data_IF_629660056404
#
_entry.id   IF_629660056404
#
_cell.length_a   1.000
_cell.length_b   1.000
_cell.length_c   1.000
_cell.angle_alpha   90.00
_cell.angle_beta   90.00
_cell.angle_gamma   90.00
#
_symmetry.space_group_name_H-M   'P 1'
#
loop_
_entity.id
_entity.type
_entity.pdbx_description
1 polymer ?
#
# COMPACT_ATOMS: atom_id res chain seq x y z
N UNK A 1 12.51 -20.81 -20.46
CA UNK A 1 12.19 -19.57 -21.73
C UNK A 1 13.02 -17.97 -21.30
N UNK A 2 14.12 -17.72 -20.64
CA UNK A 2 15.08 -17.13 -20.42
C UNK A 2 14.55 -15.83 -19.42
N UNK A 3 13.61 -16.25 -18.32
CA UNK A 3 13.31 -14.81 -17.91
C UNK A 3 12.90 -15.75 -16.19
N UNK A 4 12.88 -14.67 -15.45
CA UNK A 4 12.93 -14.58 -13.78
C UNK A 4 11.39 -15.20 -13.50
N UNK A 5 11.70 -16.12 -13.04
CA UNK A 5 10.53 -16.82 -12.29
C UNK A 5 9.32 -16.22 -10.72
N UNK A 6 10.40 -15.75 -10.36
CA UNK A 6 10.32 -14.84 -8.99
C UNK A 6 10.39 -13.26 -9.40
N UNK A 7 10.17 -12.49 -8.11
CA UNK A 7 10.09 -11.20 -8.38
C UNK A 7 11.38 -10.44 -9.74
N UNK A 8 10.57 -9.31 -10.10
CA UNK A 8 11.61 -8.89 -11.23
C UNK A 8 11.43 -7.62 -11.70
N UNK A 9 12.05 -7.11 -12.05
CA UNK A 9 11.74 -5.50 -12.36
C UNK A 9 10.74 -5.40 -13.32
N UNK A 10 9.98 -4.61 -13.90
CA UNK A 10 9.45 -3.84 -15.03
C UNK A 10 10.84 -3.83 -16.49
N UNK A 11 11.81 -3.38 -15.94
CA UNK A 11 12.56 -3.24 -16.92
C UNK A 11 13.59 -4.07 -16.83
N UNK A 12 13.88 -4.99 -17.89
CA UNK A 12 14.44 -6.04 -18.27
C UNK A 12 16.23 -6.12 -17.68
N UNK A 13 16.95 -4.96 -17.51
CA UNK A 13 17.80 -4.95 -17.10
C UNK A 13 18.14 -4.44 -16.04
N UNK A 14 17.16 -4.43 -15.14
CA UNK A 14 17.45 -4.28 -13.25
C UNK A 14 16.98 -4.97 -12.61
N UNK A 15 17.98 -5.31 -11.67
CA UNK A 15 18.05 -7.08 -10.89
C UNK A 15 17.98 -6.55 -9.37
N UNK A 16 18.37 -5.53 -9.12
CA UNK A 16 18.43 -5.48 -7.71
C UNK A 16 17.51 -6.17 -6.83
N UNK A 17 16.16 -5.71 -7.16
CA UNK A 17 14.98 -6.18 -6.61
C UNK A 17 15.06 -8.20 -6.64
N UNK A 18 15.09 -8.43 -7.43
CA UNK A 18 15.54 -9.84 -7.63
C UNK A 18 16.75 -10.84 -6.87
N UNK A 19 17.68 -9.87 -6.71
CA UNK A 19 18.95 -10.30 -5.99
C UNK A 19 18.62 -10.63 -4.45
N UNK A 20 18.31 -9.33 -3.89
CA UNK A 20 17.29 -9.11 -2.98
C UNK A 20 16.54 -10.14 -2.40
N UNK A 21 15.60 -10.45 -3.10
CA UNK A 21 14.44 -11.58 -2.94
C UNK A 21 15.57 -12.99 -2.78
N UNK A 22 16.36 -12.93 -3.80
CA UNK A 22 16.84 -14.32 -3.51
C UNK A 22 18.05 -14.08 -2.20
N UNK A 23 18.70 -12.95 -1.81
CA UNK A 23 19.50 -13.23 -0.50
C UNK A 23 18.39 -13.71 0.44
N UNK A 24 17.00 -12.66 0.30
CA UNK A 24 16.36 -13.49 1.61
C UNK A 24 15.67 -14.58 1.95
N UNK A 25 15.42 -15.11 0.59
CA UNK A 25 15.51 -16.71 0.44
C UNK A 25 16.72 -17.25 0.82
N UNK A 26 17.79 -16.94 0.42
CA UNK A 26 18.96 -17.74 1.60
C UNK A 26 18.76 -17.53 3.04
N UNK A 27 18.95 -16.45 3.34
CA UNK A 27 18.99 -16.47 4.95
C UNK A 27 17.47 -17.32 5.43
N UNK A 28 16.33 -17.45 4.78
CA UNK A 28 15.37 -18.30 5.24
C UNK A 28 15.51 -20.03 4.76
N UNK A 29 16.52 -20.32 3.95
CA UNK A 29 16.50 -21.29 3.40
C UNK A 29 16.63 -21.57 2.01
N UNK A 30 14.80 -21.25 1.87
CA UNK A 30 14.77 -21.93 0.17
C UNK A 30 13.86 -20.42 -0.13
N UNK A 31 13.39 -20.25 -1.54
CA UNK A 31 12.27 -19.31 -1.80
C UNK A 31 10.74 -19.95 -1.34
N UNK A 32 10.62 -21.00 -1.77
CA UNK A 32 9.70 -22.15 -1.11
C UNK A 32 9.45 -21.50 0.63
N UNK A 33 10.20 -21.31 1.25
CA UNK A 33 10.25 -20.67 2.48
C UNK A 33 9.46 -19.10 2.63
N UNK A 34 9.77 -18.82 1.94
CA UNK A 34 8.97 -17.26 2.04
C UNK A 34 7.46 -17.16 1.68
N UNK A 35 7.12 -18.42 1.25
CA UNK A 35 5.43 -18.41 0.89
C UNK A 35 4.68 -18.52 1.69
N UNK A 36 3.52 -17.33 2.25
CA UNK A 36 3.02 -17.06 3.10
C UNK A 36 3.47 -16.15 3.93
N UNK A 37 4.82 -15.71 4.13
CA UNK A 37 5.17 -14.78 4.68
C UNK A 37 4.66 -13.56 5.09
N UNK A 38 4.44 -13.23 6.18
CA UNK A 38 4.05 -11.86 7.08
C UNK A 38 4.86 -10.40 6.78
N UNK A 39 4.18 -9.74 5.74
CA UNK A 39 4.99 -8.38 5.73
C UNK A 39 5.55 -7.15 6.73
N UNK A 40 4.89 -8.01 8.03
CA UNK A 40 5.50 -7.49 9.00
C UNK A 40 6.32 -7.88 9.61
N UNK A 41 7.40 -8.96 9.42
CA UNK A 41 8.44 -9.49 9.47
C UNK A 41 9.34 -9.29 8.95
N UNK A 42 8.82 -9.60 7.37
CA UNK A 42 9.41 -7.98 6.57
C UNK A 42 9.90 -7.08 6.67
N UNK A 43 8.98 -6.04 7.05
CA UNK A 43 9.27 -5.01 7.44
C UNK A 43 10.45 -4.26 8.51
N UNK A 44 10.39 -5.55 9.69
CA UNK A 44 11.57 -5.35 10.83
C UNK A 44 12.79 -6.04 9.93
N UNK A 45 13.05 -6.73 9.52
CA UNK A 45 14.13 -7.51 9.22
C UNK A 45 14.44 -6.72 7.89
N UNK A 46 14.07 -5.73 7.34
CA UNK A 46 14.87 -4.53 6.40
C UNK A 46 14.79 -3.61 6.73
N UNK A 47 14.09 -2.98 8.15
CA UNK A 47 14.53 -1.58 8.79
C UNK A 47 15.03 -1.60 10.40
N UNK A 48 14.83 -2.83 10.87
CA UNK A 48 15.10 -3.29 12.48
C UNK A 48 13.86 -1.60 13.25
N UNK A 49 12.74 -1.53 12.02
CA UNK A 49 11.63 -0.66 13.02
C UNK A 49 10.30 -1.63 13.94
N UNK A 50 9.94 -0.64 14.27
CA UNK A 50 8.79 -1.26 15.16
C UNK A 50 7.32 -1.74 14.94
N UNK A 51 7.16 -2.48 14.72
CA UNK A 51 5.84 -2.50 14.29
C UNK A 51 4.67 -2.58 14.87
N UNK A 52 3.45 -2.17 14.45
CA UNK A 52 1.69 -1.95 14.58
C UNK A 52 1.03 -2.61 13.52
N UNK A 53 -0.02 -2.87 14.39
CA UNK A 53 -1.33 -3.57 13.51
C UNK A 53 -2.52 -3.39 13.85
N UNK A 54 -3.14 -2.91 12.69
CA UNK A 54 -4.41 -2.93 12.92
C UNK A 54 -5.76 -3.34 12.10
N UNK A 55 -6.33 -4.11 12.78
CA UNK A 55 -8.20 -4.52 11.88
C UNK A 55 -8.32 -3.17 12.07
N UNK A 56 -9.01 -3.40 10.30
CA UNK A 56 -10.00 -2.07 10.14
C UNK A 56 -11.11 -2.22 10.63
N UNK A 57 -11.72 -3.32 11.05
CA UNK A 57 -13.04 -3.60 11.89
C UNK A 57 -12.93 -3.27 13.21
N UNK A 58 -11.89 -2.49 13.93
CA UNK A 58 -11.36 -2.38 15.20
C UNK A 58 -10.82 -0.96 15.18
N UNK A 59 -10.30 -0.55 14.39
CA UNK A 59 -9.49 0.95 13.75
C UNK A 59 -9.93 2.09 14.41
N UNK A 60 -8.91 2.42 14.99
CA UNK A 60 -9.07 3.49 15.97
C UNK A 60 -9.88 5.04 15.19
N UNK A 61 -10.39 5.79 15.59
CA UNK A 61 -11.03 7.13 14.78
C UNK A 61 -9.93 7.64 14.06
N UNK A 62 -9.22 7.83 14.50
CA UNK A 62 -8.30 8.63 14.09
C UNK A 62 -7.28 8.21 13.04
N UNK A 63 -7.77 6.92 12.65
CA UNK A 63 -6.40 6.27 11.75
C UNK A 63 -6.00 6.76 10.92
N UNK A 64 -6.83 7.73 10.33
CA UNK A 64 -6.34 8.73 9.08
C UNK A 64 -5.50 9.16 9.36
N UNK A 65 -5.22 9.91 10.56
CA UNK A 65 -4.12 11.02 10.64
C UNK A 65 -3.36 10.26 11.28
N UNK A 66 -2.98 8.67 11.78
CA UNK A 66 -2.18 8.13 12.05
C UNK A 66 -1.37 7.52 11.27
N UNK A 67 -2.00 7.26 10.11
CA UNK A 67 -1.41 6.97 8.41
C UNK A 67 -0.73 8.00 8.30
N UNK A 68 -1.29 8.83 8.08
CA UNK A 68 -0.52 10.36 7.71
C UNK A 68 0.48 11.21 8.30
N UNK A 69 0.74 10.50 9.73
CA UNK A 69 1.58 10.86 10.57
C UNK A 69 2.37 9.91 10.48
N UNK A 70 2.30 8.57 9.87
CA UNK A 70 3.31 7.97 9.78
C UNK A 70 4.09 8.05 8.19
N UNK A 71 3.45 8.33 7.34
CA UNK A 71 3.95 8.85 5.66
C UNK A 71 5.08 9.63 6.43
N UNK A 72 4.64 10.86 7.12
CA UNK A 72 5.60 11.71 6.74
C UNK A 72 6.79 12.05 7.84
N UNK A 73 6.67 10.81 8.70
CA UNK A 73 7.42 10.70 9.58
C UNK A 73 8.95 9.36 8.43
N UNK A 74 8.31 9.14 7.56
CA UNK A 74 8.91 7.91 6.79
C UNK A 74 8.32 6.50 6.95
N UNK A 75 7.89 6.23 7.99
CA UNK A 75 7.29 4.89 8.32
C UNK A 75 6.60 4.13 6.74
N UNK A 76 6.96 2.56 7.18
CA UNK A 76 6.46 1.88 5.93
C UNK A 76 5.07 0.98 6.15
N UNK A 77 4.08 1.21 5.44
CA UNK A 77 3.13 0.76 5.72
C UNK A 77 2.46 -0.31 4.26
N UNK A 78 2.04 -0.95 4.71
CA UNK A 78 1.49 -2.34 4.12
C UNK A 78 -0.05 -2.23 4.67
N UNK A 79 -1.14 -3.31 3.32
CA UNK A 79 -2.84 -3.49 4.08
C UNK A 79 -2.63 -4.85 3.23
N UNK A 80 -3.44 -5.75 3.25
CA UNK A 80 -4.17 -6.69 2.56
C UNK A 80 -5.60 -7.21 3.22
N UNK A 81 -6.59 -8.20 1.91
CA UNK A 81 -7.81 -8.43 2.29
C UNK A 81 -7.50 -9.64 3.12
N UNK A 82 -8.17 -10.41 3.57
CA UNK A 82 -7.92 -11.52 4.39
C UNK A 82 -8.76 -12.41 3.78
N UNK A 83 -8.42 -13.55 3.10
CA UNK A 83 -9.20 -14.55 2.11
C UNK A 83 -9.95 -15.49 3.22
N UNK A 84 -11.18 -15.30 3.57
CA UNK A 84 -11.68 -16.96 4.70
C UNK A 84 -11.59 -18.04 3.81
N UNK A 85 -10.92 -18.23 2.98
CA UNK A 85 -10.85 -19.78 2.45
C UNK A 85 -9.23 -19.99 1.86
N UNK A 86 -8.67 -20.63 3.05
CA UNK A 86 -7.06 -20.74 2.77
C UNK A 86 -6.36 -21.27 1.46
N UNK A 87 -7.70 -22.21 0.69
CA UNK A 87 -7.55 -22.78 -0.71
C UNK A 87 -7.54 -21.61 -1.79
N UNK A 88 -7.93 -20.69 -1.53
CA UNK A 88 -7.81 -19.58 -2.34
C UNK A 88 -7.38 -18.22 -2.10
N UNK A 89 -5.81 -18.08 -1.92
CA UNK A 89 -5.10 -17.14 -2.05
C UNK A 89 -5.26 -16.23 -3.21
N UNK A 90 -4.61 -15.34 -3.38
CA UNK A 90 -4.74 -14.17 -4.71
C UNK A 90 -6.08 -14.08 -5.75
N UNK A 91 -7.49 -14.59 -5.02
CA UNK A 91 -8.69 -14.12 -5.73
C UNK A 91 -8.88 -12.86 -5.40
N UNK A 92 -9.46 -12.39 -7.23
CA UNK A 92 -10.00 -10.95 -7.88
C UNK A 92 -10.85 -10.99 -7.41
N UNK A 93 -11.49 -9.59 -6.87
CA UNK A 93 -12.67 -9.25 -6.53
C UNK A 93 -13.46 -8.60 -7.74
N UNK A 94 -14.82 -8.61 -7.54
CA UNK A 94 -15.45 -7.25 -8.51
C UNK A 94 -15.05 -6.14 -8.79
N UNK A 95 -14.24 -5.51 -7.82
CA UNK A 95 -13.74 -4.19 -7.71
C UNK A 95 -12.25 -4.01 -8.12
N UNK A 96 -11.82 -5.72 -8.84
CA UNK A 96 -9.94 -4.74 -9.27
C UNK A 96 -9.02 -5.91 -7.77
N UNK A 97 -9.72 -5.48 -6.78
CA UNK A 97 -8.79 -6.15 -5.75
C UNK A 97 -8.53 -7.79 -5.42
N UNK A 98 -7.41 -7.81 -4.76
CA UNK A 98 -6.78 -9.39 -4.73
C UNK A 98 -6.41 -9.64 -3.32
N UNK A 99 -7.49 -10.83 -2.85
CA UNK A 99 -7.54 -10.72 -1.57
C UNK A 99 -6.51 -12.02 -1.28
N UNK A 100 -6.18 -12.31 -0.19
CA UNK A 100 -4.64 -12.65 0.66
C UNK A 100 -3.46 -12.17 -0.13
N UNK A 101 -3.66 -11.29 -0.60
CA UNK A 101 -2.28 -10.09 -1.06
C UNK A 101 -1.83 -9.26 0.16
N UNK A 102 -0.74 -8.65 -0.35
CA UNK A 102 -0.62 -7.61 0.28
C UNK A 102 -0.44 -6.59 -0.56
N UNK A 103 -0.46 -5.21 -0.12
CA UNK A 103 -0.82 -3.77 -0.94
C UNK A 103 0.50 -2.52 -0.24
N UNK A 104 0.96 -1.86 -0.85
CA UNK A 104 1.96 -1.22 0.00
C UNK A 104 1.12 0.30 0.12
N UNK A 105 1.49 0.95 1.42
CA UNK A 105 0.86 2.27 1.03
C UNK A 105 1.60 3.34 1.17
N UNK A 106 1.50 3.97 -0.15
CA UNK A 106 2.40 4.60 -0.78
C UNK A 106 2.00 6.43 -0.73
N UNK A 107 0.33 7.05 -0.15
CA UNK A 107 0.39 8.00 0.00
C UNK A 107 -0.49 8.10 0.52
N UNK A 108 -1.07 9.30 1.57
CA UNK A 108 -2.58 9.52 1.98
C UNK A 108 -2.39 10.93 2.31
N UNK A 109 -3.73 11.80 1.43
CA UNK A 109 -3.54 12.64 1.37
C UNK A 109 -5.28 13.44 0.74
N UNK A 110 -5.55 14.81 1.02
CA UNK A 110 -7.02 15.31 1.22
C UNK A 110 -7.45 16.29 -0.48
N UNK A 111 -8.50 16.22 -0.77
CA UNK A 111 -8.48 16.53 -1.99
C UNK A 111 -10.03 17.61 -1.69
N UNK A 112 -10.42 18.26 -2.51
CA UNK A 112 -11.36 18.99 -2.44
C UNK A 112 -11.80 19.81 -3.91
N UNK A 113 -13.02 18.67 -4.04
CA UNK A 113 -13.57 18.67 -5.38
C UNK A 113 -14.38 19.72 -5.28
N UNK A 114 -14.33 20.65 -6.60
CA UNK A 114 -14.49 21.59 -6.74
C UNK A 114 -16.39 22.26 -6.85
N UNK A 115 -16.98 20.76 -6.79
CA UNK A 115 -18.67 20.70 -6.26
C UNK A 115 -19.06 20.75 -4.78
N UNK A 116 -17.96 20.84 -4.20
CA UNK A 116 -18.37 20.54 -2.81
C UNK A 116 -17.06 21.60 -1.78
N UNK A 117 -17.51 23.09 -1.98
CA UNK A 117 -16.71 23.76 -1.08
C UNK A 117 -16.25 23.59 0.18
N UNK A 118 -17.06 22.87 0.99
CA UNK A 118 -17.04 22.78 1.93
C UNK A 118 -16.57 21.30 3.04
N UNK A 119 -16.36 20.10 2.32
CA UNK A 119 -16.37 18.71 2.38
C UNK A 119 -15.05 18.30 1.65
N UNK A 120 -13.53 17.90 2.24
CA UNK A 120 -12.56 17.35 1.86
C UNK A 120 -12.63 16.05 1.70
N UNK A 121 -12.21 15.46 0.83
CA UNK A 121 -12.31 13.80 0.26
C UNK A 121 -10.95 13.63 1.07
N UNK A 122 -10.98 12.64 1.58
CA UNK A 122 -10.06 11.90 1.98
C UNK A 122 -9.23 10.82 1.19
N UNK A 123 -8.17 10.77 0.67
CA UNK A 123 -7.56 9.64 -0.03
C UNK A 123 -6.08 8.42 0.38
N UNK A 124 -6.58 7.23 -0.03
CA UNK A 124 -5.53 6.22 0.00
C UNK A 124 -4.89 5.85 -1.37
N UNK A 125 -3.23 6.44 -1.32
CA UNK A 125 -2.94 5.64 -2.75
C UNK A 125 -2.27 4.11 -2.08
N UNK A 126 -2.68 3.05 -2.92
CA UNK A 126 -2.30 2.13 -2.70
C UNK A 126 -1.29 1.46 -3.95
N UNK A 127 -0.77 0.63 -3.85
CA UNK A 127 0.26 -0.22 -4.87
C UNK A 127 0.74 -1.78 -4.64
N UNK A 128 -0.18 -2.34 -5.71
CA UNK A 128 -0.02 -3.76 -6.74
C UNK A 128 1.03 -3.90 -6.33
N UNK A 129 2.27 -5.21 -5.70
CA UNK A 129 3.20 -5.27 -6.07
C UNK A 129 3.27 -5.97 -7.38
N UNK A 130 2.33 -6.58 -8.46
CA UNK A 130 2.28 -6.68 -9.44
C UNK A 130 2.82 -5.70 -10.45
N UNK A 131 2.57 -4.79 -10.03
CA UNK A 131 2.67 -3.74 -10.85
C UNK A 131 1.40 -3.73 -12.30
N UNK A 132 0.37 -4.16 -11.58
CA UNK A 132 -1.20 -4.19 -12.38
C UNK A 132 -1.96 -4.62 -11.32
N UNK A 133 -3.44 -4.70 -12.33
CA UNK A 133 -4.38 -4.92 -11.71
C UNK A 133 -4.65 -3.88 -10.58
N UNK A 134 -5.25 -3.38 -10.72
CA UNK A 134 -6.09 -2.49 -9.98
C UNK A 134 -7.79 -2.08 -9.82
N UNK A 135 -7.48 -1.28 -8.45
CA UNK A 135 -8.84 -0.75 -8.56
C UNK A 135 -9.42 -0.39 -9.66
N UNK A 136 -10.99 -0.45 -9.57
CA UNK A 136 -12.10 0.05 -10.55
C UNK A 136 -13.52 0.79 -10.07
N UNK A 137 -13.51 0.89 -9.13
CA UNK A 137 -14.31 1.72 -7.79
C UNK A 137 -13.84 3.39 -8.30
N UNK A 138 -14.46 4.43 -7.52
CA UNK A 138 -14.36 5.82 -7.69
C UNK A 138 -12.86 6.00 -6.98
N UNK A 139 -12.23 7.14 -7.77
CA UNK A 139 -10.99 7.50 -7.59
C UNK A 139 -9.74 6.49 -8.06
N UNK A 140 -10.50 5.28 -8.60
CA UNK A 140 -9.13 4.68 -10.03
C UNK A 140 -9.06 5.52 -11.06
N UNK A 141 -8.22 5.21 -11.97
CA UNK A 141 -7.15 6.24 -12.98
C UNK A 141 -8.23 6.73 -13.23
N UNK A 142 -9.17 5.85 -13.90
CA UNK A 142 -10.05 5.88 -15.50
C UNK A 142 -11.41 7.09 -14.72
N UNK A 143 -11.33 6.91 -12.94
CA UNK A 143 -12.29 7.51 -12.56
C UNK A 143 -13.38 9.09 -12.95
N UNK A 144 -14.25 9.21 -12.55
CA UNK A 144 -14.72 10.27 -12.85
C UNK A 144 -15.06 10.99 -12.05
N UNK A 145 -14.64 11.17 -10.91
CA UNK A 145 -13.91 11.70 -9.66
C UNK A 145 -13.42 12.75 -9.86
N UNK A 146 -12.24 12.45 -10.83
CA UNK A 146 -11.05 13.22 -11.31
C UNK A 146 -11.48 14.30 -12.10
N UNK A 147 -12.49 14.28 -12.79
CA UNK A 147 -12.96 15.29 -13.48
C UNK A 147 -13.43 16.40 -12.67
N UNK A 148 -13.52 16.48 -10.91
CA UNK A 148 -14.37 17.91 -10.54
C UNK A 148 -13.12 18.48 -9.45
N UNK A 149 -11.91 18.09 -9.87
CA UNK A 149 -10.64 18.30 -9.17
C UNK A 149 -9.38 19.35 -10.19
N UNK A 150 -9.26 20.60 -9.91
CA UNK A 150 -8.39 21.32 -10.68
C UNK A 150 -7.23 20.41 -11.04
N UNK A 151 -6.63 21.46 -11.70
CA UNK A 151 -5.21 20.77 -12.02
C UNK A 151 -4.13 20.41 -11.20
N UNK A 152 -4.05 22.02 -10.45
CA UNK A 152 -3.49 21.55 -9.08
C UNK A 152 -3.64 20.35 -8.54
N UNK A 153 -4.92 20.33 -8.35
CA UNK A 153 -4.95 19.50 -7.17
C UNK A 153 -4.74 17.83 -7.61
N UNK A 154 -4.65 17.43 -8.86
CA UNK A 154 -4.41 16.27 -9.45
C UNK A 154 -2.71 16.33 -9.92
N UNK A 155 -2.22 17.51 -9.47
CA UNK A 155 -0.78 17.18 -9.90
C UNK A 155 -0.02 17.29 -8.18
N UNK A 156 -0.86 17.54 -7.48
CA UNK A 156 -0.13 17.34 -6.09
C UNK A 156 -0.66 16.03 -5.66
N UNK A 157 -2.08 15.40 -6.23
CA UNK A 157 -2.30 13.78 -5.99
C UNK A 157 -1.14 12.86 -6.82
N UNK A 158 -0.40 13.42 -7.76
CA UNK A 158 0.60 12.64 -8.04
C UNK A 158 -0.47 12.03 -9.32
N UNK A 159 -1.93 12.40 -10.17
CA UNK A 159 -3.03 11.68 -10.15
C UNK A 159 -2.25 11.23 -12.01
N UNK A 160 -1.90 9.87 -12.09
CA UNK A 160 -1.39 8.97 -13.41
C UNK A 160 -2.80 8.18 -13.48
N UNK A 161 -2.48 7.91 -14.99
CA UNK A 161 -3.69 7.56 -15.89
C UNK A 161 -3.04 5.90 -16.42
N UNK A 162 -2.08 4.96 -15.48
CA UNK A 162 -1.43 4.08 -16.54
C UNK A 162 -1.88 2.78 -15.51
N UNK A 163 -1.32 1.78 -16.14
CA UNK A 163 -1.92 0.41 -15.83
C UNK A 163 -0.33 0.60 -14.75
N UNK A 164 -0.27 0.63 -13.81
CA UNK A 164 1.07 0.55 -13.25
C UNK A 164 1.24 -0.31 -11.40
N UNK A 165 -0.27 -0.53 -11.22
CA UNK A 165 -0.27 -1.02 -9.76
C UNK A 165 -0.80 -0.19 -9.05
N UNK A 166 -0.50 1.18 -8.88
CA UNK A 166 -0.53 2.46 -8.20
C UNK A 166 -2.09 2.93 -8.75
N UNK A 167 -2.91 2.69 -7.50
CA UNK A 167 -4.28 3.64 -7.66
C UNK A 167 -4.62 4.26 -5.99
N UNK A 168 -5.20 5.39 -6.57
CA UNK A 168 -5.99 6.01 -5.75
C UNK A 168 -7.46 5.47 -4.82
N UNK A 169 -8.17 5.10 -3.70
CA UNK A 169 -9.43 5.10 -3.36
C UNK A 169 -9.74 6.40 -1.98
N UNK A 170 -11.18 5.96 -1.84
CA UNK A 170 -11.81 6.90 -0.58
C UNK A 170 -11.16 6.27 0.48
N UNK A 171 -11.06 6.88 1.81
CA UNK A 171 -10.55 6.35 2.91
C UNK A 171 -11.57 5.41 3.36
N UNK A 172 -12.81 5.55 3.04
CA UNK A 172 -14.42 5.00 3.47
C UNK A 172 -13.68 3.81 2.44
N UNK A 173 -13.93 3.64 1.23
CA UNK A 173 -14.05 2.18 0.70
C UNK A 173 -12.11 1.42 1.10
N UNK A 174 -11.71 1.85 1.73
CA UNK A 174 -10.31 1.55 1.60
C UNK A 174 -10.89 0.89 3.09
N UNK A 175 -11.81 1.54 4.17
CA UNK A 175 -11.86 0.54 5.23
C UNK A 175 -12.96 -0.46 5.21
N UNK A 176 -13.68 -0.10 4.28
CA UNK A 176 -15.02 -1.23 3.30
C UNK A 176 -14.25 -2.65 2.88
N UNK A 177 -13.14 -2.37 2.28
CA UNK A 177 -12.65 -3.29 1.23
C UNK A 177 -11.18 -3.81 1.99
N UNK A 178 -10.55 -3.30 2.50
CA UNK A 178 -9.45 -4.27 3.21
C UNK A 178 -9.64 -4.39 4.67
N UNK A 179 -9.02 -5.65 4.96
CA UNK A 179 -9.36 -5.95 6.41
C UNK A 179 -8.27 -5.68 7.75
N UNK A 180 -6.59 -5.24 7.06
CA UNK A 180 -5.37 -4.91 8.04
C UNK A 180 -4.78 -4.05 7.34
N UNK A 181 -4.22 -3.01 8.59
CA UNK A 181 -3.10 -2.55 8.21
C UNK A 181 -2.02 -2.35 8.84
N UNK A 182 -0.69 -2.51 8.42
CA UNK A 182 0.66 -2.94 9.03
C UNK A 182 0.98 -1.43 8.62
N UNK A 183 1.96 -1.54 10.20
CA UNK A 183 2.55 0.25 9.84
C UNK A 183 3.94 -0.20 10.84
N UNK A 184 5.25 0.44 10.49
CA UNK A 184 6.67 -0.17 10.88
C UNK A 184 6.98 1.33 10.66
N UNK A 185 7.36 1.58 12.06
CA UNK A 185 8.38 2.69 12.14
C UNK A 185 9.26 2.21 12.71
N UNK A 186 10.26 3.47 11.82
CA UNK A 186 11.84 3.07 11.65
C UNK A 186 12.57 3.76 12.81
N UNK A 187 11.93 4.56 13.84
CA UNK A 187 12.50 4.62 15.31
C UNK A 187 11.47 4.49 16.27
N UNK A 188 11.63 3.99 17.39
CA UNK A 188 10.69 4.03 18.36
C UNK A 188 10.17 5.29 18.98
N UNK A 189 10.79 6.27 18.65
CA UNK A 189 10.40 7.24 19.06
C UNK A 189 9.31 7.77 18.62
N UNK A 190 8.94 7.57 17.19
CA UNK A 190 7.54 7.56 16.55
C UNK A 190 6.45 7.59 17.05
N UNK A 191 6.41 6.62 18.54
CA UNK A 191 5.25 6.58 19.04
C UNK A 191 4.77 7.79 19.86
N UNK A 192 5.65 8.36 19.89
CA UNK A 192 5.51 9.94 21.27
C UNK A 192 6.15 11.25 20.06
N UNK A 193 6.48 11.48 19.31
CA UNK A 193 7.20 12.48 18.68
C UNK A 193 6.58 12.97 17.51
N UNK A 194 6.43 14.13 17.35
CA UNK A 194 5.79 14.69 15.88
C UNK A 194 6.85 15.21 14.82
N UNK A 195 8.13 14.33 15.42
CA UNK A 195 9.17 15.30 14.67
C UNK A 195 10.10 14.40 13.88
N UNK A 196 10.18 14.16 12.46
CA UNK A 196 10.63 13.78 11.67
C UNK A 196 12.67 13.72 12.22
N UNK A 197 13.10 12.79 12.98
CA UNK A 197 14.40 12.55 13.35
C UNK A 197 15.40 12.11 11.99
N UNK A 198 16.22 12.55 11.70
CA UNK A 198 16.83 12.44 10.78
C UNK A 198 18.58 11.99 11.17
N UNK A 199 18.38 10.43 10.81
CA UNK A 199 19.55 10.04 11.32
C UNK A 199 20.95 10.66 10.77
#
# INVERSE_FOLDING_TARGET
NNHLVFTKSFRKNEFWSALLEKAYAKLHGSYEALKGGNTLEAMEDFTGGVTEFFELSEAPTDLYSIMKKALERGSLMGCSIDSLVPARFETRTVTGLVKGHAYSVTAVDECKPSQHKDNKVRLVRLRNPWGQVEWNGPWSDNSKEWTTLSKDEKDKLQHQSAEDGEFWMSFEDFKKNYTKIEICNLTPDALEDDKIHKW
#
